data_IF_632558160161
#
_entry.id   IF_632558160161
#
_cell.length_a   1.000
_cell.length_b   1.000
_cell.length_c   1.000
_cell.angle_alpha   90.00
_cell.angle_beta   90.00
_cell.angle_gamma   90.00
#
_symmetry.space_group_name_H-M   'P 1'
#
loop_
_entity.id
_entity.type
_entity.pdbx_description
1 polymer ?
#
# COMPACT_ATOMS: atom_id res chain seq x y z
N UNK A 1 -49.51 -27.82 -29.60
CA UNK A 1 -49.47 -28.09 -27.50
C UNK A 1 -48.03 -27.66 -27.35
N UNK A 2 -48.03 -26.70 -26.65
CA UNK A 2 -46.64 -26.27 -26.34
C UNK A 2 -45.44 -26.63 -25.37
N UNK A 3 -44.49 -27.16 -25.68
CA UNK A 3 -43.64 -27.39 -24.19
C UNK A 3 -42.68 -26.35 -23.82
N UNK A 4 -43.42 -25.75 -22.49
CA UNK A 4 -42.53 -24.88 -21.75
C UNK A 4 -41.11 -25.33 -20.95
N UNK A 5 -39.91 -24.89 -21.55
CA UNK A 5 -38.88 -25.57 -19.96
C UNK A 5 -38.53 -24.43 -19.41
N UNK A 6 -38.49 -24.55 -18.52
CA UNK A 6 -37.95 -23.90 -16.93
C UNK A 6 -36.78 -23.67 -16.77
N UNK A 7 -36.00 -22.72 -17.01
CA UNK A 7 -34.45 -22.93 -16.44
C UNK A 7 -34.84 -21.62 -15.02
N UNK A 8 -34.26 -22.57 -14.37
CA UNK A 8 -34.18 -22.28 -12.89
C UNK A 8 -32.64 -21.66 -12.85
N UNK A 9 -32.30 -19.93 -13.05
CA UNK A 9 -31.36 -19.23 -12.90
C UNK A 9 -31.15 -19.37 -11.38
N UNK A 10 -30.09 -20.07 -10.93
CA UNK A 10 -29.42 -20.05 -9.26
C UNK A 10 -28.15 -18.94 -9.72
N UNK A 11 -28.95 -17.22 -9.37
CA UNK A 11 -27.75 -16.75 -9.57
C UNK A 11 -26.94 -16.25 -8.37
N UNK A 12 -25.95 -16.76 -8.34
CA UNK A 12 -24.88 -16.87 -7.65
C UNK A 12 -24.57 -16.00 -6.38
N UNK A 13 -25.15 -16.20 -5.38
CA UNK A 13 -24.85 -15.50 -3.97
C UNK A 13 -23.10 -15.08 -3.46
N UNK A 14 -22.32 -15.14 -4.08
CA UNK A 14 -21.08 -14.68 -4.15
C UNK A 14 -20.67 -13.34 -4.77
N UNK A 15 -21.55 -12.78 -5.48
CA UNK A 15 -21.05 -11.12 -6.06
C UNK A 15 -21.79 -10.44 -5.13
N UNK A 16 -22.56 -10.87 -4.28
CA UNK A 16 -23.55 -9.91 -3.03
C UNK A 16 -22.18 -9.50 -1.87
N UNK A 17 -21.38 -10.59 -1.41
CA UNK A 17 -20.41 -10.24 -0.29
C UNK A 17 -19.33 -9.16 -1.17
N UNK A 18 -19.08 -9.34 -2.11
CA UNK A 18 -17.67 -8.61 -3.32
C UNK A 18 -18.27 -7.15 -3.64
N UNK A 19 -19.47 -7.19 -3.67
CA UNK A 19 -20.02 -5.39 -3.89
C UNK A 19 -20.35 -4.75 -1.94
N UNK A 20 -20.62 -5.57 -1.47
CA UNK A 20 -20.69 -4.77 0.00
C UNK A 20 -19.23 -4.21 0.84
N UNK A 21 -18.06 -5.38 0.71
CA UNK A 21 -16.37 -4.54 0.70
C UNK A 21 -16.34 -3.32 0.11
N UNK A 22 -16.56 -3.27 -1.35
CA UNK A 22 -16.24 -2.01 -2.22
C UNK A 22 -16.93 -0.40 -1.82
N UNK A 23 -18.60 -0.63 -1.05
CA UNK A 23 -19.30 0.31 -0.89
C UNK A 23 -18.69 0.66 0.47
N UNK A 24 -17.84 0.10 1.52
CA UNK A 24 -17.16 0.36 3.12
C UNK A 24 -16.60 1.66 2.19
N UNK A 25 -15.55 0.91 1.28
CA UNK A 25 -14.32 2.07 1.35
C UNK A 25 -14.64 3.13 0.42
N UNK A 26 -16.16 3.14 -0.42
CA UNK A 26 -16.26 4.48 -1.11
C UNK A 26 -16.94 5.24 -0.32
N UNK A 27 -17.46 4.82 1.76
CA UNK A 27 -18.12 6.12 2.24
C UNK A 27 -17.04 7.06 2.99
N UNK A 28 -15.72 6.32 3.15
CA UNK A 28 -14.02 6.94 3.46
C UNK A 28 -13.64 7.84 2.70
N UNK A 29 -13.85 7.76 1.23
CA UNK A 29 -13.68 8.88 0.60
C UNK A 29 -14.12 9.83 1.03
N UNK A 30 -15.23 10.31 1.73
CA UNK A 30 -16.10 11.30 1.71
C UNK A 30 -16.28 11.67 3.28
N UNK A 31 -14.87 11.79 3.92
CA UNK A 31 -14.56 12.24 5.39
C UNK A 31 -14.49 13.72 4.83
N UNK A 32 -15.19 14.90 4.83
CA UNK A 32 -14.95 15.92 4.78
C UNK A 32 -14.00 16.84 5.65
N UNK A 33 -13.16 17.08 4.62
CA UNK A 33 -12.18 18.51 5.36
C UNK A 33 -12.85 19.28 5.87
N UNK A 34 -12.91 20.10 6.55
CA UNK A 34 -13.42 21.56 7.09
C UNK A 34 -12.90 21.62 8.43
N UNK A 35 -11.90 22.82 8.64
CA UNK A 35 -12.36 24.23 8.25
C UNK A 35 -10.64 24.47 8.49
N UNK A 36 -10.64 25.34 7.30
CA UNK A 36 -9.86 26.52 6.98
C UNK A 36 -10.13 27.27 7.39
N UNK A 37 -9.29 27.83 8.74
CA UNK A 37 -9.18 29.12 9.41
C UNK A 37 -8.47 30.14 8.66
N UNK A 38 -9.60 31.20 7.98
CA UNK A 38 -8.93 32.60 7.32
C UNK A 38 -8.33 33.08 8.57
N UNK A 39 -7.33 34.00 8.39
CA UNK A 39 -7.05 34.72 8.86
C UNK A 39 -5.92 36.56 7.66
N UNK A 40 -7.35 36.87 7.73
CA UNK A 40 -7.06 38.13 6.70
C UNK A 40 -6.20 39.45 7.48
N UNK A 41 -5.72 39.49 7.11
CA UNK A 41 -4.82 40.80 7.91
C UNK A 41 -6.00 42.48 8.11
N UNK A 42 -5.92 42.85 9.20
CA UNK A 42 -6.03 43.97 9.10
C UNK A 42 -5.55 44.77 10.51
N UNK A 43 -5.13 45.90 10.14
CA UNK A 43 -4.31 46.94 11.42
C UNK A 43 -5.16 47.21 12.05
N UNK A 44 -4.95 47.49 13.60
CA UNK A 44 -5.42 48.46 14.24
C UNK A 44 -4.32 48.81 15.28
N UNK A 45 -3.76 50.43 15.54
CA UNK A 45 -2.83 50.63 16.64
C UNK A 45 -3.79 50.51 17.85
N UNK A 46 -2.76 50.18 18.99
CA UNK A 46 -3.49 51.36 20.07
C UNK A 46 -2.33 50.85 21.37
N UNK A 47 -0.99 51.56 22.08
CA UNK A 47 -0.88 52.19 22.91
C UNK A 47 -0.36 51.10 24.55
N UNK A 48 0.75 51.12 24.62
CA UNK A 48 1.19 50.80 25.46
C UNK A 48 0.57 51.11 27.15
N UNK A 49 0.86 49.76 27.66
CA UNK A 49 0.75 49.76 29.65
C UNK A 49 1.59 48.70 30.01
N UNK A 50 2.54 48.66 30.40
CA UNK A 50 3.78 47.57 31.46
C UNK A 50 2.41 47.01 32.82
N UNK A 51 2.28 46.02 32.66
CA UNK A 51 2.23 45.04 33.91
C UNK A 51 2.95 44.04 33.95
N UNK A 52 3.51 43.57 35.00
CA UNK A 52 4.49 42.71 35.44
C UNK A 52 3.89 41.55 36.23
N UNK A 53 4.61 40.41 35.94
CA UNK A 53 4.87 39.26 36.58
C UNK A 53 3.39 38.30 36.36
N UNK A 54 3.56 37.55 35.64
CA UNK A 54 3.17 36.13 36.04
C UNK A 54 4.33 34.90 35.45
N UNK A 55 5.09 34.47 35.87
CA UNK A 55 5.77 33.45 35.65
C UNK A 55 4.88 31.91 35.84
N UNK A 56 4.80 31.98 34.53
CA UNK A 56 3.71 30.52 34.18
C UNK A 56 5.07 29.28 34.67
N UNK A 57 4.50 27.89 35.55
CA UNK A 57 5.83 27.10 35.38
C UNK A 57 5.66 26.43 34.02
N UNK A 58 6.51 26.63 33.39
CA UNK A 58 7.40 25.92 31.95
C UNK A 58 6.73 23.96 32.43
N UNK A 59 6.04 23.58 32.34
CA UNK A 59 5.81 22.10 32.38
C UNK A 59 7.08 21.86 31.96
N UNK A 60 7.93 20.77 32.26
CA UNK A 60 8.80 19.94 31.46
C UNK A 60 7.76 18.86 31.46
N UNK A 61 8.28 18.18 29.90
CA UNK A 61 7.55 16.92 29.41
C UNK A 61 6.34 17.25 28.70
N UNK A 62 6.38 18.16 27.92
CA UNK A 62 5.27 17.61 26.57
C UNK A 62 5.87 16.81 26.19
N UNK A 63 5.07 15.61 26.38
CA UNK A 63 5.89 14.09 25.48
C UNK A 63 5.32 14.46 24.02
N UNK A 64 5.46 15.57 23.39
CA UNK A 64 4.30 15.71 22.30
C UNK A 64 4.55 14.09 21.00
N UNK A 65 3.98 13.13 21.01
CA UNK A 65 3.86 11.70 20.51
C UNK A 65 3.29 12.35 18.95
N UNK A 66 4.16 11.72 18.36
CA UNK A 66 4.37 12.19 16.45
C UNK A 66 3.42 11.92 15.86
N UNK A 67 2.30 12.63 15.11
CA UNK A 67 1.55 11.96 14.52
C UNK A 67 1.57 11.20 13.24
N UNK A 68 0.62 9.97 13.24
CA UNK A 68 1.06 8.85 12.38
C UNK A 68 1.66 9.27 11.18
N UNK A 69 1.35 10.17 10.39
CA UNK A 69 1.92 11.39 9.04
C UNK A 69 2.98 11.15 9.64
N UNK A 70 3.66 12.07 10.81
CA UNK A 70 4.85 12.06 11.15
C UNK A 70 5.79 11.11 11.02
N UNK A 71 5.30 10.05 12.05
CA UNK A 71 6.05 9.29 12.34
C UNK A 71 6.39 8.08 10.81
N UNK A 72 5.52 8.49 10.22
CA UNK A 72 5.76 7.68 8.36
C UNK A 72 6.50 8.26 7.34
N UNK A 73 6.65 10.00 7.56
CA UNK A 73 7.50 10.24 6.86
C UNK A 73 8.89 10.66 7.45
N UNK A 74 9.05 10.17 8.47
CA UNK A 74 9.86 9.81 8.95
C UNK A 74 10.88 8.84 8.73
N UNK A 75 9.82 7.81 8.88
CA UNK A 75 10.11 6.50 7.96
C UNK A 75 10.74 6.37 6.71
N UNK A 76 10.46 6.98 5.53
CA UNK A 76 10.83 6.96 4.75
C UNK A 76 11.59 7.95 4.46
N UNK A 77 11.70 9.02 5.09
CA UNK A 77 13.14 9.69 5.07
C UNK A 77 14.20 9.12 5.74
N UNK A 78 14.26 7.59 6.81
CA UNK A 78 15.05 7.06 7.35
C UNK A 78 15.12 5.99 6.26
N UNK A 79 14.87 5.71 5.25
CA UNK A 79 14.95 4.43 4.51
C UNK A 79 16.10 4.30 3.63
N UNK A 80 16.93 2.87 3.96
CA UNK A 80 18.19 2.58 2.99
C UNK A 80 18.22 3.34 1.79
N UNK A 81 17.06 2.47 1.27
CA UNK A 81 17.11 2.90 -0.34
C UNK A 81 17.11 4.38 -0.79
N UNK A 82 17.58 5.13 -1.63
CA UNK A 82 17.38 6.74 -1.57
C UNK A 82 16.13 6.89 -2.93
N UNK A 83 15.85 6.09 -3.88
CA UNK A 83 14.67 5.82 -4.48
C UNK A 83 13.58 6.02 -3.48
N UNK A 84 13.02 4.81 -2.13
CA UNK A 84 12.01 4.82 -1.38
C UNK A 84 12.24 6.14 -0.14
N UNK A 85 13.64 6.58 -0.03
CA UNK A 85 13.71 8.02 0.88
C UNK A 85 13.10 9.19 0.33
N UNK A 86 13.54 9.68 -0.99
CA UNK A 86 13.30 11.09 -1.70
C UNK A 86 12.09 10.67 -2.48
N UNK A 87 11.73 9.78 -3.53
CA UNK A 87 11.31 10.15 -4.35
C UNK A 87 9.77 9.42 -3.74
N UNK A 88 9.52 8.35 -3.29
CA UNK A 88 8.01 8.16 -2.31
C UNK A 88 7.69 9.10 -1.87
N UNK A 89 8.28 9.91 -0.56
CA UNK A 89 7.51 11.15 -0.45
C UNK A 89 7.01 12.39 -0.95
N UNK A 90 7.83 12.56 -2.04
CA UNK A 90 7.86 13.36 -3.16
C UNK A 90 7.02 13.01 -3.85
N UNK A 91 6.75 11.65 -4.88
CA UNK A 91 5.02 11.72 -5.21
C UNK A 91 3.68 11.42 -4.04
N UNK A 92 4.30 11.80 -3.39
CA UNK A 92 3.15 11.78 -2.16
C UNK A 92 2.54 12.74 -1.88
N UNK A 93 3.46 14.11 -1.49
CA UNK A 93 3.44 15.22 -1.56
C UNK A 93 2.66 16.22 -2.82
N UNK A 94 3.11 15.88 -4.05
CA UNK A 94 2.71 16.28 -5.07
C UNK A 94 1.36 15.37 -6.13
N UNK A 95 0.69 15.14 -4.73
CA UNK A 95 -0.39 13.78 -4.73
C UNK A 95 -0.43 13.11 -6.66
N UNK A 96 0.79 12.80 -6.92
CA UNK A 96 0.82 11.10 -7.94
C UNK A 96 0.81 10.32 -7.25
N UNK A 97 1.22 10.12 -6.19
CA UNK A 97 0.55 8.71 -5.08
C UNK A 97 0.03 9.77 -4.12
N UNK A 98 -1.34 8.68 -4.17
CA UNK A 98 -1.86 8.09 -2.52
C UNK A 98 -1.46 7.67 -1.79
N UNK A 99 -2.00 7.74 -0.43
CA UNK A 99 -1.82 6.63 0.27
C UNK A 99 -2.82 6.12 1.13
N UNK A 100 -2.98 4.80 1.60
CA UNK A 100 -4.10 4.39 2.36
C UNK A 100 -3.47 3.91 3.54
N UNK A 101 -3.90 3.87 4.98
CA UNK A 101 -3.67 3.17 5.72
C UNK A 101 -4.53 2.12 6.39
N UNK A 102 -4.84 1.62 5.52
CA UNK A 102 -6.23 0.91 5.85
C UNK A 102 -5.74 -0.39 5.03
N UNK A 103 -5.17 -1.42 5.23
CA UNK A 103 -5.00 -2.83 4.37
C UNK A 103 -5.84 -3.67 4.45
N UNK A 104 -6.82 -4.20 4.20
CA UNK A 104 -7.61 -5.52 4.03
C UNK A 104 -6.57 -7.45 3.16
N UNK A 105 -5.76 -7.59 3.90
CA UNK A 105 -5.22 -8.38 3.85
C UNK A 105 -3.88 -8.62 3.00
N UNK A 106 -2.87 -7.53 3.44
CA UNK A 106 -1.66 -7.56 3.45
C UNK A 106 -1.11 -6.47 3.75
N UNK A 107 0.29 -7.30 3.56
CA UNK A 107 1.44 -5.49 5.00
C UNK A 107 1.19 -4.29 4.11
N UNK A 108 1.39 -4.70 3.09
CA UNK A 108 1.49 -3.18 1.83
C UNK A 108 0.94 -3.79 0.21
N UNK A 109 0.54 -2.87 -0.71
CA UNK A 109 0.30 -2.92 -1.86
C UNK A 109 0.48 -1.60 -2.44
N UNK A 110 1.87 -1.42 -3.68
CA UNK A 110 1.17 -0.70 -4.77
C UNK A 110 -0.02 -0.98 -5.83
N UNK A 111 -1.11 -0.21 -6.11
CA UNK A 111 -1.75 -0.85 -6.87
C UNK A 111 -2.18 0.71 -7.97
N UNK A 112 -3.18 0.44 -9.06
CA UNK A 112 -3.02 1.57 -10.11
C UNK A 112 -4.86 2.02 -9.82
N UNK A 113 -5.73 2.79 -9.20
CA UNK A 113 -6.87 2.79 -9.11
C UNK A 113 -7.70 3.71 -10.26
N UNK A 114 -8.60 3.41 -10.74
CA UNK A 114 -9.40 4.12 -11.63
C UNK A 114 -9.99 4.86 -10.75
N UNK A 115 -10.49 6.21 -10.66
CA UNK A 115 -11.46 7.13 -10.13
C UNK A 115 -12.70 7.91 -10.77
N UNK A 116 -13.50 7.20 -10.51
CA UNK A 116 -14.91 7.11 -11.36
C UNK A 116 -14.73 8.60 -11.08
N UNK A 117 -14.67 9.35 -9.92
CA UNK A 117 -15.13 10.73 -9.53
C UNK A 117 -14.56 11.90 -10.72
N UNK A 118 -13.73 10.97 -11.64
CA UNK A 118 -12.64 12.19 -11.77
C UNK A 118 -12.19 11.13 -13.51
N UNK A 119 -13.47 11.02 -14.08
CA UNK A 119 -13.90 10.80 -15.55
C UNK A 119 -12.81 9.39 -16.07
N UNK A 120 -12.64 8.63 -15.03
CA UNK A 120 -11.48 7.39 -14.88
C UNK A 120 -10.23 7.58 -14.37
N UNK A 121 -9.46 8.93 -14.08
CA UNK A 121 -8.50 9.11 -14.05
C UNK A 121 -7.36 7.97 -13.07
N UNK A 122 -6.30 7.07 -13.66
CA UNK A 122 -6.09 6.48 -12.61
C UNK A 122 -4.99 6.76 -11.78
N UNK A 123 -4.90 6.59 -10.88
CA UNK A 123 -4.13 7.13 -9.58
C UNK A 123 -3.62 6.10 -8.89
N UNK A 124 -1.93 6.39 -8.79
CA UNK A 124 -0.85 5.84 -8.25
C UNK A 124 -1.46 5.67 -6.74
N UNK A 125 -1.81 4.21 -5.95
CA UNK A 125 -1.67 3.92 -4.76
C UNK A 125 -1.09 3.41 -4.12
N UNK A 126 -0.43 3.70 -2.63
CA UNK A 126 0.10 3.00 -2.19
C UNK A 126 -0.61 2.58 -0.45
N UNK A 127 -1.03 1.11 -0.56
CA UNK A 127 -1.62 1.14 0.61
C UNK A 127 -0.80 0.46 1.84
N UNK A 128 -0.70 0.89 3.12
CA UNK A 128 0.02 0.13 4.20
C UNK A 128 -0.66 -0.20 5.45
N UNK A 129 0.30 -1.47 5.94
CA UNK A 129 -0.69 -2.01 7.80
C UNK A 129 0.39 -0.70 8.34
N UNK A 130 -0.32 -0.09 9.11
CA UNK A 130 0.33 1.05 10.44
C UNK A 130 1.29 -0.25 10.98
N UNK A 131 0.97 -1.14 11.27
CA UNK A 131 2.41 -2.27 12.33
C UNK A 131 3.78 -2.29 11.33
N UNK A 132 3.85 -1.96 9.86
CA UNK A 132 5.29 -1.74 9.62
C UNK A 132 5.83 -0.55 9.82
N UNK A 133 5.37 0.42 10.25
CA UNK A 133 5.99 1.31 11.22
C UNK A 133 6.41 1.43 12.65
N UNK A 134 6.26 0.10 13.21
CA UNK A 134 6.58 -0.17 14.41
C UNK A 134 7.72 -0.47 14.83
N UNK A 135 8.87 -0.01 15.51
CA UNK A 135 10.52 -0.27 15.68
C UNK A 135 10.41 -1.77 15.37
N UNK A 136 9.64 -2.50 15.99
CA UNK A 136 10.12 -3.84 16.05
C UNK A 136 10.00 -4.43 14.89
N UNK A 137 9.48 -4.09 13.91
CA UNK A 137 9.08 -3.98 12.65
C UNK A 137 9.10 -3.56 11.59
N UNK A 138 10.83 -2.28 12.07
CA UNK A 138 11.13 -1.16 11.14
C UNK A 138 11.89 -2.12 9.94
N UNK A 139 12.33 -3.08 9.94
CA UNK A 139 13.22 -4.08 9.13
C UNK A 139 12.17 -4.95 7.87
N UNK A 140 11.28 -5.19 8.33
CA UNK A 140 10.02 -5.37 7.77
C UNK A 140 9.71 -4.38 6.97
N UNK A 141 9.32 -3.36 7.72
CA UNK A 141 8.66 -2.30 6.66
C UNK A 141 9.31 -1.70 5.41
N UNK A 142 10.06 -1.80 6.06
CA UNK A 142 11.70 -0.93 5.17
C UNK A 142 11.41 -2.22 3.75
N UNK A 143 12.13 -3.50 3.81
CA UNK A 143 11.89 -4.47 3.10
C UNK A 143 10.64 -4.39 2.30
N UNK A 144 9.27 -4.35 2.59
CA UNK A 144 8.48 -4.08 1.99
C UNK A 144 7.48 -2.83 1.99
N UNK A 145 8.21 -1.93 1.69
CA UNK A 145 7.57 -0.98 1.58
C UNK A 145 8.98 -0.29 -0.06
N UNK A 146 10.07 -1.37 0.35
CA UNK A 146 10.90 -1.15 -0.90
C UNK A 146 10.20 -2.16 -2.21
N UNK A 147 10.06 -3.46 -2.04
CA UNK A 147 9.21 -4.18 -2.23
C UNK A 147 8.08 -3.53 -3.54
N UNK A 148 7.40 -2.59 -2.62
CA UNK A 148 6.46 -1.94 -2.98
C UNK A 148 6.66 -0.83 -4.22
N UNK A 149 7.82 -0.29 -3.57
CA UNK A 149 8.53 1.03 -4.61
C UNK A 149 9.16 -0.17 -6.01
N UNK A 150 9.22 -1.05 -6.20
CA UNK A 150 9.80 -2.20 -6.93
C UNK A 150 8.08 -2.11 -8.09
N UNK A 151 7.12 -2.30 -7.11
CA UNK A 151 6.09 -2.59 -8.46
C UNK A 151 5.59 -1.02 -8.58
N UNK A 152 5.77 0.02 -8.45
CA UNK A 152 5.78 1.22 -9.09
C UNK A 152 6.77 1.64 -9.82
N UNK A 153 8.37 1.08 -10.24
CA UNK A 153 9.57 1.52 -10.92
C UNK A 153 9.03 0.36 -12.56
N UNK A 154 8.51 -0.78 -12.15
CA UNK A 154 7.82 -1.77 -13.43
C UNK A 154 6.95 -1.38 -13.87
N UNK A 155 5.83 -0.83 -13.09
CA UNK A 155 4.42 0.08 -13.60
C UNK A 155 5.15 1.21 -14.46
N UNK A 156 6.24 2.30 -13.78
CA UNK A 156 6.36 3.53 -14.58
C UNK A 156 7.08 3.25 -16.05
N UNK A 157 7.94 2.31 -15.78
CA UNK A 157 9.31 1.68 -16.93
C UNK A 157 8.03 0.97 -18.35
N UNK A 158 7.37 0.33 -18.14
CA UNK A 158 5.95 -0.04 -18.93
C UNK A 158 6.64 -1.32 -18.58
N UNK A 159 7.78 -1.89 -18.44
CA UNK A 159 8.00 -3.26 -18.27
C UNK A 159 7.21 -4.38 -17.57
N UNK A 160 6.34 -4.09 -17.05
CA UNK A 160 5.46 -4.93 -16.76
C UNK A 160 3.99 -3.90 -17.43
N UNK A 161 2.80 -4.63 -17.62
CA UNK A 161 1.60 -3.81 -18.34
C UNK A 161 0.98 -3.20 -17.36
N UNK A 162 -0.04 -2.33 -17.23
CA UNK A 162 -0.51 -1.05 -16.83
C UNK A 162 -1.77 -2.33 -16.02
N UNK A 163 -2.20 -3.13 -16.66
CA UNK A 163 -3.36 -3.73 -16.21
C UNK A 163 -3.25 -5.13 -15.08
N UNK A 164 -2.16 -5.10 -14.81
CA UNK A 164 -1.13 -6.32 -13.62
C UNK A 164 -1.48 -5.30 -12.41
N UNK A 165 -1.81 -4.19 -12.30
CA UNK A 165 -1.45 -3.18 -11.17
C UNK A 165 -2.45 -2.55 -10.86
N UNK A 166 -3.69 -2.74 -11.93
CA UNK A 166 -5.30 -2.38 -11.82
C UNK A 166 -6.05 -2.98 -10.71
N UNK A 167 -6.82 -1.94 -9.78
CA UNK A 167 -6.85 -2.31 -8.80
C UNK A 167 -9.06 -2.42 -9.66
N UNK A 168 -9.25 -3.54 -10.25
CA UNK A 168 -10.54 -3.99 -11.28
C UNK A 168 -10.43 -5.02 -10.96
N UNK A 169 -12.15 -5.99 -11.13
CA UNK A 169 -12.38 -7.15 -11.70
C UNK A 169 -11.72 -7.40 -12.96
N UNK A 170 -11.24 -8.27 -13.12
CA UNK A 170 -10.48 -8.41 -14.66
C UNK A 170 -11.55 -9.97 -14.86
N UNK A 171 -11.76 -9.16 -16.28
CA UNK A 171 -12.75 -10.62 -17.25
C UNK A 171 -11.61 -11.96 -17.23
N UNK A 172 -12.72 -12.87 -17.25
CA UNK A 172 -12.34 -14.27 -17.22
C UNK A 172 -11.19 -14.90 -18.40
N UNK A 173 -11.65 -14.07 -19.08
CA UNK A 173 -10.53 -14.48 -20.27
C UNK A 173 -8.98 -13.49 -20.19
N UNK A 174 -9.20 -12.75 -19.57
CA UNK A 174 -7.82 -11.79 -19.62
C UNK A 174 -6.98 -12.18 -18.48
N UNK A 175 -7.88 -12.98 -17.33
CA UNK A 175 -7.15 -13.69 -15.59
C UNK A 175 -5.55 -14.35 -16.30
N UNK A 176 -5.72 -14.89 -17.35
CA UNK A 176 -4.67 -16.04 -16.98
C UNK A 176 -2.86 -14.66 -17.41
N UNK A 177 -3.30 -14.71 -18.50
CA UNK A 177 -2.50 -13.82 -18.87
C UNK A 177 -2.34 -12.20 -18.14
N UNK A 178 -3.38 -11.77 -17.07
CA UNK A 178 -2.83 -10.38 -16.30
C UNK A 178 -2.24 -11.58 -14.83
N UNK A 179 -2.37 -12.77 -14.35
CA UNK A 179 -1.93 -13.50 -13.45
C UNK A 179 -0.62 -13.88 -14.30
N UNK A 180 -0.17 -14.06 -14.92
CA UNK A 180 1.14 -13.92 -16.06
C UNK A 180 2.50 -13.15 -15.59
N UNK A 181 1.60 -11.83 -16.00
CA UNK A 181 2.08 -10.68 -15.44
C UNK A 181 2.45 -10.25 -14.23
N UNK A 182 1.25 -10.55 -13.39
CA UNK A 182 1.24 -10.33 -11.93
C UNK A 182 2.93 -11.32 -11.48
N UNK A 183 3.11 -12.47 -11.55
CA UNK A 183 3.91 -13.81 -11.22
C UNK A 183 5.33 -12.89 -11.79
N UNK A 184 5.10 -12.10 -12.83
CA UNK A 184 6.28 -11.65 -13.58
C UNK A 184 7.18 -10.64 -12.28
N UNK A 185 5.87 -9.93 -12.54
CA UNK A 185 6.26 -8.73 -11.43
C UNK A 185 6.36 -8.93 -9.70
N UNK A 186 6.00 -9.93 -9.69
CA UNK A 186 6.42 -10.37 -7.67
C UNK A 186 7.39 -11.20 -8.13
N UNK A 187 8.16 -12.26 -8.59
CA UNK A 187 9.01 -12.74 -8.46
C UNK A 187 10.09 -11.43 -8.77
N UNK A 188 10.18 -10.79 -9.64
CA UNK A 188 11.25 -9.39 -9.81
C UNK A 188 11.70 -9.04 -8.30
N UNK A 189 10.07 -8.34 -7.99
CA UNK A 189 10.36 -7.40 -7.00
C UNK A 189 10.47 -7.86 -5.24
N UNK A 190 10.22 -9.49 -5.22
CA UNK A 190 10.87 -10.16 -4.13
C UNK A 190 12.64 -10.26 -4.06
N UNK A 191 13.10 -10.78 -5.24
CA UNK A 191 14.31 -11.02 -5.79
C UNK A 191 15.11 -9.70 -5.40
N UNK A 192 14.81 -8.83 -5.57
CA UNK A 192 15.06 -7.25 -5.00
C UNK A 192 15.26 -6.93 -3.45
N UNK A 193 13.27 -7.51 -3.02
CA UNK A 193 13.87 -7.04 -2.26
C UNK A 193 14.72 -7.95 -1.23
N UNK A 194 14.85 -9.18 -1.50
CA UNK A 194 15.81 -10.33 -0.40
C UNK A 194 16.85 -9.56 -0.60
N UNK A 195 17.37 -9.17 -2.24
CA UNK A 195 19.13 -8.45 -2.16
C UNK A 195 19.11 -7.36 -1.30
N UNK A 196 18.41 -6.17 -1.82
CA UNK A 196 18.05 -5.30 -1.00
C UNK A 196 18.30 -5.31 0.58
N UNK A 197 17.55 -6.52 1.15
CA UNK A 197 17.48 -6.81 2.45
C UNK A 197 19.18 -7.68 3.13
N UNK A 198 19.50 -7.99 2.06
CA UNK A 198 21.02 -8.66 2.43
C UNK A 198 22.02 -7.77 2.41
N UNK A 199 21.97 -6.79 1.29
CA UNK A 199 22.88 -5.56 1.85
C UNK A 199 22.77 -4.81 2.82
N UNK A 200 21.64 -4.66 2.92
CA UNK A 200 21.31 -3.25 4.67
C UNK A 200 21.43 -4.38 5.82
N UNK A 201 21.95 -5.48 5.92
CA UNK A 201 21.82 -6.07 6.92
C UNK A 201 20.02 -6.19 7.64
N UNK A 202 19.38 -5.81 6.66
CA UNK A 202 17.91 -6.45 7.18
C UNK A 202 17.29 -7.54 7.49
N UNK A 203 17.75 -8.80 6.84
CA UNK A 203 17.06 -9.89 6.94
C UNK A 203 17.50 -10.76 8.50
N UNK A 204 18.99 -10.31 8.86
CA UNK A 204 18.95 -11.10 10.12
C UNK A 204 18.41 -10.69 11.30
N UNK A 205 17.13 -9.20 10.84
CA UNK A 205 16.28 -8.86 11.93
C UNK A 205 14.78 -8.82 12.04
N UNK A 206 14.66 -9.67 10.81
CA UNK A 206 13.18 -10.82 10.51
C UNK A 206 13.04 -11.98 11.07
N UNK A 207 11.18 -12.02 11.76
CA UNK A 207 10.92 -12.83 12.62
C UNK A 207 11.42 -14.17 11.53
N UNK A 208 12.11 -15.23 12.00
CA UNK A 208 12.23 -16.49 11.12
C UNK A 208 11.12 -17.03 11.07
N UNK A 209 9.74 -16.93 11.49
CA UNK A 209 9.09 -17.30 11.45
C UNK A 209 7.53 -16.74 10.10
N UNK A 210 7.96 -15.82 10.21
CA UNK A 210 7.33 -15.30 8.94
C UNK A 210 7.83 -15.54 7.56
N UNK A 211 7.13 -15.12 6.08
CA UNK A 211 6.97 -15.83 5.07
C UNK A 211 8.09 -14.88 4.47
N UNK A 212 8.18 -13.58 4.70
CA UNK A 212 9.27 -12.78 4.26
C UNK A 212 10.63 -13.53 4.27
N UNK A 213 11.05 -14.09 5.54
CA UNK A 213 12.13 -14.72 5.89
C UNK A 213 12.51 -16.00 4.91
N UNK A 214 11.83 -16.28 4.80
CA UNK A 214 11.18 -17.68 4.38
C UNK A 214 11.70 -17.77 3.05
N UNK A 215 10.99 -16.74 2.31
CA UNK A 215 11.23 -16.74 0.71
C UNK A 215 13.15 -15.99 0.46
N UNK A 216 13.20 -15.06 1.44
CA UNK A 216 14.62 -14.30 1.41
C UNK A 216 15.76 -15.85 1.72
N UNK A 217 15.19 -16.81 2.50
CA UNK A 217 16.30 -17.67 2.95
C UNK A 217 16.57 -18.48 1.69
N UNK A 218 15.54 -18.73 1.07
CA UNK A 218 15.26 -19.69 -0.10
C UNK A 218 16.24 -19.73 -0.96
N UNK A 219 16.88 -20.76 -1.37
CA UNK A 219 17.77 -20.99 -2.72
C UNK A 219 17.26 -20.60 -3.76
N UNK A 220 18.16 -20.20 -4.59
CA UNK A 220 18.07 -19.31 -6.22
C UNK A 220 17.04 -20.09 -6.80
N UNK A 221 16.88 -21.86 -6.58
CA UNK A 221 16.85 -22.90 -7.63
C UNK A 221 15.51 -23.55 -6.45
N UNK A 222 14.90 -22.69 -5.34
CA UNK A 222 14.02 -23.47 -4.58
C UNK A 222 12.66 -21.92 -4.54
N UNK A 223 13.44 -20.49 -4.99
CA UNK A 223 13.07 -19.31 -4.71
C UNK A 223 11.58 -19.01 -5.61
N UNK A 224 11.69 -19.45 -6.41
CA UNK A 224 9.65 -19.39 -7.14
C UNK A 224 9.11 -20.16 -6.17
N UNK A 225 9.60 -21.68 -6.32
CA UNK A 225 8.79 -22.64 -5.97
C UNK A 225 8.07 -22.09 -3.69
N UNK A 226 8.95 -21.75 -3.57
CA UNK A 226 8.81 -20.58 -2.06
C UNK A 226 8.03 -20.30 -2.34
N UNK A 227 8.07 -19.01 -3.13
CA UNK A 227 7.21 -17.97 -3.26
C UNK A 227 5.43 -18.12 -3.80
N UNK A 228 5.52 -19.01 -4.37
CA UNK A 228 4.10 -19.60 -4.95
C UNK A 228 3.29 -20.43 -3.94
N UNK A 229 4.20 -20.83 -3.02
CA UNK A 229 3.81 -21.59 -1.58
C UNK A 229 3.57 -20.54 -0.68
N UNK A 230 4.00 -19.50 -0.47
CA UNK A 230 3.77 -17.97 0.62
C UNK A 230 3.11 -17.49 -0.01
N UNK A 231 3.51 -16.24 -1.19
CA UNK A 231 2.14 -15.52 -1.68
C UNK A 231 0.89 -15.58 -1.50
N UNK A 232 0.09 -16.60 -1.78
CA UNK A 232 -1.09 -16.41 -1.67
C UNK A 232 -1.64 -16.80 -0.05
N UNK A 233 -0.70 -17.32 0.97
CA UNK A 233 -1.43 -16.72 1.76
C UNK A 233 -1.47 -15.55 2.62
N UNK A 234 -0.38 -14.71 1.99
CA UNK A 234 -0.61 -12.99 2.16
C UNK A 234 -1.08 -12.64 1.44
N UNK A 235 -1.41 -12.70 0.38
CA UNK A 235 -2.10 -11.98 -0.78
C UNK A 235 -3.20 -12.19 -1.16
N UNK A 236 -4.72 -11.76 -0.92
CA UNK A 236 -5.73 -11.80 -2.21
C UNK A 236 -5.42 -11.88 -3.58
N UNK A 237 -4.94 -10.92 -3.74
CA UNK A 237 -5.02 -11.23 -5.22
C UNK A 237 -4.07 -12.15 -5.74
N UNK A 238 -3.09 -12.62 -5.09
CA UNK A 238 -2.55 -13.83 -5.20
C UNK A 238 -2.85 -15.31 -5.75
N UNK A 239 -4.42 -15.25 -4.70
CA UNK A 239 -5.18 -16.70 -4.28
C UNK A 239 -5.74 -16.90 -5.28
N UNK A 240 -6.31 -15.16 -6.48
CA UNK A 240 -6.83 -15.63 -7.68
C UNK A 240 -6.21 -16.33 -8.55
N UNK A 241 -4.81 -15.90 -8.22
CA UNK A 241 -3.50 -16.19 -9.41
C UNK A 241 -2.90 -17.47 -8.92
N UNK A 242 -3.11 -17.41 -7.96
CA UNK A 242 -2.70 -19.31 -7.76
C UNK A 242 -2.64 -20.62 -8.67
N UNK A 243 -3.82 -20.46 -9.13
CA UNK A 243 -3.60 -21.94 -10.19
C UNK A 243 -3.12 -21.66 -10.99
N UNK A 244 -3.18 -20.36 -11.81
CA UNK A 244 -2.10 -20.04 -13.20
C UNK A 244 -0.71 -19.88 -13.02
N UNK A 245 -0.51 -19.71 -11.35
CA UNK A 245 0.72 -19.67 -11.10
C UNK A 245 1.61 -20.60 -11.07
N UNK A 246 1.13 -21.66 -10.67
CA UNK A 246 1.28 -23.60 -10.31
C UNK A 246 1.62 -24.05 -11.78
N UNK A 247 0.94 -23.58 -12.35
CA UNK A 247 1.38 -23.63 -14.25
C UNK A 247 2.52 -23.47 -15.19
N UNK A 248 2.38 -22.05 -14.31
CA UNK A 248 4.57 -21.69 -15.58
C UNK A 248 5.40 -21.93 -14.31
#
# INVERSE_FOLDING_TARGET
>A
MGRHNGHSSTFSSRWALIGLVIAVFFFYLSGDHTSLAQIEGKHSTNTVTSTESEQRPVSPFSTHQPSLEETMFSFFQMHPDPGVREEVPRLIRSFQMRTNWNTTGGAATFMRYPNPKHGGEVVSVLTMSRDLFEEKNRARGQMVVYHEYQHYLQWRSGTIPEEAFLYVPWPDEDLPRICKEKWYAEVEAYQKECEFGRQGGLLGQLDPHEGLAHICAAAQVQFASTLKRILPLGDPSAKVCASTWNTI
#
